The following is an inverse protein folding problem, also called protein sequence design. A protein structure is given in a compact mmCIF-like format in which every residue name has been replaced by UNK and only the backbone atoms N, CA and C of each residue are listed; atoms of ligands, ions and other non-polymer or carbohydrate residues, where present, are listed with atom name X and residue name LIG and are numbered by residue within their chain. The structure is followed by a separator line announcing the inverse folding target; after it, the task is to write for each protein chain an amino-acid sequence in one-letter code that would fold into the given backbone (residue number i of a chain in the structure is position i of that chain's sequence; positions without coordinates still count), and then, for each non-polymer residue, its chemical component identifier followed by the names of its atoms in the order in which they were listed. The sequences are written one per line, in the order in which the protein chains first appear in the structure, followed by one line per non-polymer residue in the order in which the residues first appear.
data_IF_135313340311
#
_entry.id   IF_135313340311
#
_cell.length_a   1.000
_cell.length_b   1.000
_cell.length_c   1.000
_cell.angle_alpha   90.00
_cell.angle_beta   90.00
_cell.angle_gamma   90.00
#
_symmetry.space_group_name_H-M   'P 1'
#
loop_
_entity.id
_entity.type
_entity.pdbx_description
1 polymer ?
#
# COMPACT_ATOMS: atom_id res chain seq x y z
N UNK A 1 -25.38 -24.30 20.98
CA UNK A 1 -25.99 -23.21 19.91
C UNK A 1 -25.54 -22.92 19.29
N UNK A 2 -25.50 -23.12 17.99
CA UNK A 2 -24.69 -22.63 16.88
C UNK A 2 -25.95 -21.28 16.04
N UNK A 3 -25.58 -20.38 15.88
CA UNK A 3 -25.98 -19.43 15.40
C UNK A 3 -25.37 -18.90 13.80
N UNK A 4 -26.39 -18.90 13.19
CA UNK A 4 -26.44 -18.80 11.88
C UNK A 4 -25.33 -17.58 11.46
N UNK A 5 -24.25 -17.64 10.65
CA UNK A 5 -23.66 -16.23 10.25
C UNK A 5 -24.31 -15.72 8.88
N UNK A 6 -24.71 -14.86 9.19
CA UNK A 6 -25.56 -14.15 7.96
C UNK A 6 -24.12 -13.31 7.38
N UNK A 7 -24.19 -12.75 6.06
CA UNK A 7 -23.54 -12.10 5.48
C UNK A 7 -23.14 -10.48 5.71
N UNK A 8 -24.56 -10.42 7.18
CA UNK A 8 -24.96 -8.68 7.22
C UNK A 8 -23.64 -8.33 7.89
N UNK A 9 -22.82 -7.86 7.62
CA UNK A 9 -21.86 -6.97 8.86
C UNK A 9 -22.81 -5.91 9.73
N UNK A 10 -21.74 -6.16 10.88
CA UNK A 10 -22.33 -5.53 11.96
C UNK A 10 -22.26 -4.05 12.06
N UNK A 11 -23.14 -3.25 12.73
CA UNK A 11 -22.97 -1.74 12.80
C UNK A 11 -21.87 -1.78 13.88
N UNK A 12 -21.34 -1.13 13.75
CA UNK A 12 -20.05 -0.34 14.35
C UNK A 12 -18.41 -1.07 13.96
N UNK A 13 -18.35 -2.14 13.10
CA UNK A 13 -17.34 -2.42 11.78
C UNK A 13 -17.09 -1.43 11.32
N UNK A 14 -15.87 -0.91 11.25
CA UNK A 14 -15.17 -0.04 10.49
C UNK A 14 -14.49 -0.76 9.11
N UNK A 15 -15.06 -0.48 8.08
CA UNK A 15 -14.73 -0.70 7.27
C UNK A 15 -13.66 0.19 6.76
N UNK A 16 -12.44 -0.18 6.61
CA UNK A 16 -11.24 -0.01 6.08
C UNK A 16 -11.34 0.20 5.03
N UNK A 17 -12.04 1.50 3.66
CA UNK A 17 -11.67 1.18 2.30
C UNK A 17 -10.58 1.80 2.00
N UNK A 18 -9.78 0.78 2.08
CA UNK A 18 -8.23 1.29 1.54
C UNK A 18 -8.22 1.34 0.46
N UNK A 19 -8.57 2.22 -0.70
CA UNK A 19 -8.57 2.61 -1.86
C UNK A 19 -7.14 2.75 -2.78
N UNK A 20 -6.41 1.86 -2.40
CA UNK A 20 -4.59 1.87 -2.85
C UNK A 20 -5.04 1.12 -3.89
N UNK A 21 -4.53 1.78 -5.15
CA UNK A 21 -3.84 0.73 -6.03
C UNK A 21 -2.00 0.60 -6.34
N UNK A 22 -1.95 -0.16 -6.43
CA UNK A 22 -0.31 -0.34 -6.70
C UNK A 22 0.27 -0.96 -7.88
N UNK A 23 1.12 -0.14 -8.78
CA UNK A 23 1.74 -0.40 -9.98
C UNK A 23 2.90 -0.87 -10.02
N UNK A 24 3.45 -1.75 -11.22
CA UNK A 24 4.45 -2.20 -11.04
C UNK A 24 5.21 -2.60 -12.23
N UNK A 25 6.06 -1.84 -12.46
CA UNK A 25 6.73 -2.06 -14.39
C UNK A 25 7.89 -2.90 -14.22
N UNK A 26 8.01 -3.54 -15.23
CA UNK A 26 8.96 -4.69 -15.41
C UNK A 26 9.90 -4.28 -16.79
N UNK A 27 11.23 -4.55 -16.76
CA UNK A 27 11.70 -4.23 -17.75
C UNK A 27 11.69 -5.82 -18.55
N UNK A 28 12.55 -5.88 -19.53
CA UNK A 28 12.72 -7.39 -20.32
C UNK A 28 13.01 -8.65 -19.84
N UNK A 29 13.84 -8.47 -18.56
CA UNK A 29 14.23 -9.22 -17.60
C UNK A 29 13.32 -9.80 -16.34
N UNK A 30 12.56 -9.09 -16.56
CA UNK A 30 11.36 -9.51 -15.34
C UNK A 30 11.74 -8.75 -14.12
N UNK A 31 12.78 -7.67 -14.14
CA UNK A 31 13.09 -6.83 -13.40
C UNK A 31 12.25 -5.69 -12.75
N UNK A 32 11.81 -5.34 -12.04
CA UNK A 32 11.16 -4.37 -11.00
C UNK A 32 11.64 -3.01 -11.38
N UNK A 33 11.28 -2.32 -12.14
CA UNK A 33 11.88 -0.79 -12.54
C UNK A 33 11.31 0.12 -11.72
N UNK A 34 10.28 0.34 -11.94
CA UNK A 34 9.21 1.06 -11.01
C UNK A 34 8.08 0.65 -10.13
N UNK A 35 7.86 1.38 -9.24
CA UNK A 35 7.00 0.71 -8.36
C UNK A 35 5.81 2.07 -7.82
N UNK A 36 4.54 2.35 -7.94
CA UNK A 36 3.77 3.55 -7.85
C UNK A 36 2.69 2.94 -6.92
N UNK A 37 2.24 3.91 -5.75
CA UNK A 37 1.37 3.73 -5.22
C UNK A 37 0.36 5.34 -4.69
N UNK A 38 -0.87 4.54 -5.27
CA UNK A 38 -1.90 5.54 -5.31
C UNK A 38 -2.95 5.50 -4.19
N UNK A 39 -3.47 6.40 -3.61
CA UNK A 39 -4.33 5.93 -2.13
C UNK A 39 -5.15 7.22 -2.47
N UNK A 40 -6.49 6.80 -3.01
CA UNK A 40 -7.45 8.33 -3.35
C UNK A 40 -7.28 9.18 -4.17
N UNK A 41 -7.08 8.48 -5.25
CA UNK A 41 -6.37 9.19 -6.45
C UNK A 41 -5.19 9.92 -6.61
N UNK A 42 -4.40 9.97 -5.93
CA UNK A 42 -3.09 10.72 -5.36
C UNK A 42 -1.90 9.55 -5.26
N UNK A 43 -0.77 9.90 -5.95
CA UNK A 43 0.27 9.41 -5.97
C UNK A 43 0.99 9.55 -4.40
N UNK A 44 1.01 8.17 -3.62
CA UNK A 44 1.44 8.34 -2.35
C UNK A 44 3.25 7.82 -2.12
N UNK A 45 3.17 7.17 -2.80
CA UNK A 45 4.79 6.23 -2.95
C UNK A 45 5.11 6.20 -4.48
N UNK A 46 6.45 6.38 -4.69
CA UNK A 46 7.43 5.98 -5.94
C UNK A 46 8.13 5.91 -5.64
N UNK A 47 9.04 4.69 -6.11
CA UNK A 47 10.10 4.21 -6.04
C UNK A 47 10.50 3.71 -7.15
N UNK A 48 11.85 3.98 -7.65
CA UNK A 48 12.64 3.12 -9.10
C UNK A 48 14.20 2.62 -8.35
N UNK A 49 14.19 1.67 -9.08
CA UNK A 49 14.99 0.40 -8.77
C UNK A 49 16.12 0.38 -9.92
N UNK A 50 17.50 0.34 -9.48
CA UNK A 50 18.83 0.58 -10.06
C UNK A 50 19.27 -0.92 -9.79
N UNK A 51 19.60 -1.30 -11.43
CA UNK A 51 20.27 -2.47 -11.68
C UNK A 51 21.49 -2.63 -12.24
N UNK A 52 22.91 -3.47 -11.97
CA UNK A 52 23.90 -3.86 -12.49
C UNK A 52 23.85 -4.04 -13.72
N UNK A 53 24.22 -4.18 -14.88
CA UNK A 53 24.54 -5.47 -15.91
C UNK A 53 24.28 -6.64 -15.56
N UNK A 54 24.47 -7.20 -14.26
CA UNK A 54 24.62 -8.66 -14.06
C UNK A 54 23.34 -9.10 -13.14
N UNK A 55 22.39 -8.00 -13.49
CA UNK A 55 20.86 -8.21 -12.61
C UNK A 55 20.95 -8.35 -11.11
N UNK A 56 22.01 -6.99 -10.20
CA UNK A 56 21.89 -7.18 -9.01
C UNK A 56 21.22 -5.97 -9.05
N UNK A 57 20.12 -5.61 -8.06
CA UNK A 57 20.06 -4.31 -7.63
C UNK A 57 20.97 -3.45 -7.07
N UNK A 58 21.07 -2.57 -7.53
CA UNK A 58 22.18 -1.69 -6.98
C UNK A 58 21.90 -0.50 -5.65
N UNK A 59 20.62 -0.18 -6.21
CA UNK A 59 20.23 1.09 -6.00
C UNK A 59 18.45 1.09 -5.85
N UNK A 60 17.82 2.40 -5.37
CA UNK A 60 16.30 2.88 -5.00
C UNK A 60 16.63 4.36 -4.77
N UNK A 61 15.89 4.69 -5.90
CA UNK A 61 15.40 6.15 -5.78
C UNK A 61 14.16 6.43 -4.78
N UNK A 62 13.95 7.00 -4.52
CA UNK A 62 12.45 7.55 -3.95
C UNK A 62 11.79 8.56 -4.40
N UNK A 63 10.90 9.21 -4.58
CA UNK A 63 10.64 10.32 -5.26
C UNK A 63 9.43 11.24 -3.88
N UNK A 64 8.21 10.45 -3.91
CA UNK A 64 7.04 10.98 -2.54
C UNK A 64 6.94 9.38 -1.97
N UNK A 65 7.49 9.64 -0.66
CA UNK A 65 7.06 9.19 0.49
C UNK A 65 6.37 9.66 1.38
N UNK A 66 4.48 10.14 1.62
CA UNK A 66 3.86 10.00 2.65
C UNK A 66 4.04 8.93 3.49
N UNK A 67 4.83 9.25 4.47
CA UNK A 67 4.34 8.42 5.75
C UNK A 67 3.16 7.56 5.67
N UNK A 68 3.24 6.28 5.47
CA UNK A 68 2.56 5.03 5.85
C UNK A 68 1.65 5.68 6.90
N UNK A 69 0.28 6.02 6.44
CA UNK A 69 -0.69 6.31 7.60
C UNK A 69 -0.67 5.45 8.13
N UNK A 70 0.15 4.69 9.83
CA UNK A 70 -0.40 3.82 10.07
C UNK A 70 -1.42 3.97 11.11
N UNK A 71 -2.45 4.23 11.18
CA UNK A 71 -3.64 4.41 11.74
C UNK A 71 -4.95 5.77 11.46
N UNK A 72 -6.00 5.14 10.94
CA UNK A 72 -7.09 5.47 11.90
C UNK A 72 -7.04 4.51 13.31
N UNK A 73 -6.10 4.03 13.70
CA UNK A 73 -5.76 3.42 14.77
C UNK A 73 -4.97 3.86 16.17
N UNK A 74 -4.93 5.16 16.30
CA UNK A 74 -4.85 6.29 17.20
C UNK A 74 -5.57 7.62 17.35
N UNK A 75 -6.30 7.92 16.31
CA UNK A 75 -7.30 8.77 17.08
C UNK A 75 -8.32 8.20 17.79
N UNK A 76 -8.26 7.16 17.92
CA UNK A 76 -9.45 6.26 19.10
C UNK A 76 -8.95 6.33 20.27
N UNK A 77 -7.56 6.16 20.34
CA UNK A 77 -6.71 5.95 21.30
C UNK A 77 -6.49 6.89 22.69
N UNK A 78 -6.33 8.04 22.04
CA UNK A 78 -6.02 9.41 22.32
C UNK A 78 -7.21 10.28 22.85
N UNK A 79 -8.65 9.74 22.63
CA UNK A 79 -10.11 10.22 23.33
C UNK A 79 -10.30 9.13 24.35
N UNK A 80 -9.48 8.83 25.14
CA UNK A 80 -9.70 8.25 26.60
C UNK A 80 -9.57 9.53 27.64
#
# INVERSE_FOLDING_TARGET
RLTEKTDRIPEGVIRMHDERTHRYDYDNQHRLVRYVRTQYGETQAEGRYIYDPTGRRVGKRVWKREPVHWSETQTELSAR
#
